data_IF_619005572635
#
_entry.id   IF_619005572635
#
_cell.length_a   1.000
_cell.length_b   1.000
_cell.length_c   1.000
_cell.angle_alpha   90.00
_cell.angle_beta   90.00
_cell.angle_gamma   90.00
#
_symmetry.space_group_name_H-M   'P 1'
#
loop_
_entity.id
_entity.type
_entity.pdbx_description
1 polymer ?
#
# COMPACT_ATOMS: atom_id res chain seq x y z
N UNK A 1 1.13 -4.05 -3.47
CA UNK A 1 1.86 -4.58 -2.88
C UNK A 1 1.38 -5.35 -1.97
N UNK A 2 1.27 -6.56 -1.23
CA UNK A 2 0.93 -7.14 -0.21
C UNK A 2 1.86 -6.17 1.02
N UNK A 3 1.19 -5.66 1.81
CA UNK A 3 2.10 -5.55 3.31
C UNK A 3 2.26 -6.71 3.72
N UNK A 4 3.09 -7.25 4.22
CA UNK A 4 3.56 -8.27 5.23
C UNK A 4 2.92 -7.92 6.50
N UNK A 5 1.41 -8.55 6.58
CA UNK A 5 1.46 -8.38 7.77
C UNK A 5 1.66 -8.77 8.87
N UNK A 6 2.66 -10.10 8.89
CA UNK A 6 3.07 -10.23 10.20
C UNK A 6 4.61 -9.88 10.31
N UNK A 7 5.14 -8.81 9.41
CA UNK A 7 6.01 -7.80 9.81
C UNK A 7 5.71 -6.67 10.60
N UNK A 8 4.74 -6.59 9.96
CA UNK A 8 3.86 -5.24 10.56
C UNK A 8 3.36 -5.12 12.07
N UNK A 9 2.85 -6.55 12.50
CA UNK A 9 2.22 -6.90 13.69
C UNK A 9 3.82 -7.28 14.98
N UNK A 10 5.09 -7.58 14.09
CA UNK A 10 5.92 -8.24 15.28
C UNK A 10 6.45 -6.79 14.82
N UNK A 11 6.22 -5.73 14.30
CA UNK A 11 7.53 -4.40 14.68
C UNK A 11 6.68 -3.40 15.35
N UNK A 12 5.14 -3.64 15.45
CA UNK A 12 4.45 -1.96 15.89
C UNK A 12 3.44 -2.83 16.48
N UNK A 13 2.88 -3.46 16.54
CA UNK A 13 1.60 -3.97 17.60
C UNK A 13 0.16 -3.72 17.11
N UNK A 14 -0.57 -4.16 17.59
CA UNK A 14 -2.27 -3.79 17.34
C UNK A 14 -2.48 -2.54 17.34
N UNK A 15 -2.17 -2.16 15.90
CA UNK A 15 -2.22 -0.47 15.47
C UNK A 15 -3.62 -0.52 14.95
N UNK A 16 -4.26 0.67 14.90
CA UNK A 16 -5.68 1.31 13.82
C UNK A 16 -5.04 1.39 13.08
N UNK A 17 -6.22 0.78 11.79
CA UNK A 17 -5.87 1.16 10.51
C UNK A 17 -5.36 2.86 10.48
N UNK A 18 -5.95 3.50 11.21
CA UNK A 18 -5.14 4.79 11.11
C UNK A 18 -3.68 5.80 11.20
N UNK A 19 -3.48 4.65 12.37
CA UNK A 19 -2.30 4.83 12.74
C UNK A 19 -1.29 4.44 11.81
N UNK A 20 -1.56 3.19 11.42
CA UNK A 20 -1.04 2.24 10.08
C UNK A 20 -0.76 3.08 8.76
N UNK A 21 -1.79 4.14 8.82
CA UNK A 21 -1.81 5.04 6.86
C UNK A 21 -0.54 6.09 7.56
N UNK A 22 -0.62 6.39 8.54
CA UNK A 22 0.19 7.98 9.22
C UNK A 22 1.65 7.02 9.13
N UNK A 23 2.18 6.03 9.44
CA UNK A 23 3.72 5.75 10.08
C UNK A 23 3.91 5.30 8.02
N UNK A 24 2.76 4.72 7.58
CA UNK A 24 3.62 4.14 5.94
C UNK A 24 3.24 5.63 5.26
N UNK A 25 2.62 7.35 5.72
CA UNK A 25 3.30 8.35 4.93
C UNK A 25 4.47 8.97 5.23
N UNK A 26 4.87 9.07 6.48
CA UNK A 26 6.05 9.13 6.91
C UNK A 26 7.07 8.59 6.68
N UNK A 27 7.01 7.29 6.45
CA UNK A 27 8.34 6.67 5.50
C UNK A 27 7.98 7.02 4.10
N UNK A 28 6.76 7.10 3.34
CA UNK A 28 6.75 7.84 2.19
C UNK A 28 7.56 9.20 2.17
N UNK A 29 7.69 10.18 2.87
CA UNK A 29 7.87 11.37 2.81
C UNK A 29 9.23 11.28 2.89
N UNK A 30 10.02 10.40 3.88
CA UNK A 30 11.26 9.86 4.09
C UNK A 30 11.89 9.90 2.97
N UNK A 31 11.98 8.49 1.69
CA UNK A 31 11.95 7.96 0.70
C UNK A 31 11.72 9.67 -0.23
N UNK A 32 11.06 10.20 -0.06
CA UNK A 32 10.56 11.48 -0.96
C UNK A 32 11.32 12.72 -1.67
N UNK A 33 11.98 12.96 -0.10
CA UNK A 33 13.11 13.70 0.15
C UNK A 33 14.51 13.24 -0.32
N UNK A 34 14.96 12.20 -0.60
CA UNK A 34 15.58 11.63 -1.75
C UNK A 34 15.64 11.55 -3.06
N UNK A 35 14.54 11.30 -3.56
CA UNK A 35 14.13 11.56 -4.77
C UNK A 35 14.18 12.79 -5.78
N UNK A 36 14.26 12.69 -6.91
CA UNK A 36 13.95 14.14 -7.56
C UNK A 36 12.31 14.45 -7.60
N UNK A 37 11.96 15.51 -7.79
CA UNK A 37 10.27 16.09 -7.75
C UNK A 37 9.35 15.40 -8.61
N UNK A 38 9.80 14.90 -9.92
CA UNK A 38 8.84 13.94 -10.52
C UNK A 38 8.54 12.67 -10.06
N UNK A 39 9.40 12.16 -9.57
CA UNK A 39 9.39 10.62 -9.22
C UNK A 39 8.88 10.61 -7.51
N UNK A 40 8.38 11.39 -6.79
CA UNK A 40 7.83 11.87 -6.01
C UNK A 40 6.48 10.79 -6.20
N UNK A 41 6.36 10.06 -4.65
CA UNK A 41 5.23 9.35 -4.33
C UNK A 41 4.01 10.27 -4.00
N UNK A 42 2.84 10.68 -5.14
CA UNK A 42 1.84 11.69 -4.98
C UNK A 42 0.52 11.23 -3.98
N UNK A 43 0.18 10.01 -4.00
CA UNK A 43 -1.16 8.97 -3.83
C UNK A 43 -0.31 8.11 -3.35
N UNK A 44 -0.75 6.97 -2.43
CA UNK A 44 -0.77 5.58 -2.20
C UNK A 44 -2.37 5.36 -1.81
N UNK A 45 -2.64 3.82 -1.51
CA UNK A 45 -4.04 3.54 -1.19
C UNK A 45 -3.55 2.29 -0.22
N UNK A 46 -4.20 1.97 0.84
CA UNK A 46 -3.76 0.66 1.23
C UNK A 46 -5.23 -0.28 0.98
N UNK A 47 -5.37 -1.57 0.79
CA UNK A 47 -6.58 -2.55 0.81
C UNK A 47 -6.19 -3.38 1.62
N UNK A 48 -7.07 -3.75 2.20
CA UNK A 48 -6.85 -5.02 3.03
C UNK A 48 -7.10 -6.32 2.17
N UNK A 49 -8.06 -6.32 1.24
CA UNK A 49 -8.76 -7.40 0.58
C UNK A 49 -7.49 -7.23 -1.12
N UNK A 50 -7.51 -8.59 -1.70
CA UNK A 50 -6.64 -9.25 -2.42
C UNK A 50 -7.04 -8.85 -3.92
N UNK A 51 -6.43 -7.96 -4.98
CA UNK A 51 -6.62 -7.87 -6.25
C UNK A 51 -7.59 -9.30 -6.86
N UNK A 52 -8.60 -9.19 -7.42
CA UNK A 52 -8.63 -10.59 -8.20
C UNK A 52 -7.49 -10.62 -9.61
N UNK A 53 -7.29 -11.99 -9.87
CA UNK A 53 -5.96 -12.60 -10.75
C UNK A 53 -6.73 -13.37 -11.73
N UNK A 54 -5.51 -12.76 -13.06
CA UNK A 54 -6.20 -13.91 -14.00
C UNK A 54 -5.35 -15.66 -13.13
N UNK A 55 -5.91 -16.44 -13.88
CA UNK A 55 -5.15 -17.90 -14.14
C UNK A 55 -3.69 -17.81 -13.76
N UNK A 56 -3.12 -16.97 -14.43
CA UNK A 56 -1.67 -16.46 -14.63
C UNK A 56 -1.13 -16.03 -13.45
N UNK A 57 -1.81 -15.21 -12.20
CA UNK A 57 -1.68 -14.54 -11.04
C UNK A 57 -1.75 -13.37 -11.55
N UNK A 58 -1.98 -12.67 -12.32
CA UNK A 58 -1.87 -11.40 -13.20
C UNK A 58 -2.86 -10.31 -12.42
N UNK A 59 -2.50 -9.48 -11.84
CA UNK A 59 -3.58 -8.23 -11.66
C UNK A 59 -4.28 -8.05 -12.95
N UNK A 60 -6.01 -8.17 -12.51
CA UNK A 60 -6.51 -8.06 -13.29
C UNK A 60 -6.83 -6.45 -13.71
N UNK A 61 -6.98 -5.93 -14.02
CA UNK A 61 -6.50 -4.09 -14.21
C UNK A 61 -8.12 -3.60 -14.92
N UNK A 62 -8.99 -3.91 -15.26
CA UNK A 62 -10.03 -3.52 -16.10
C UNK A 62 -11.58 -4.17 -15.04
N UNK A 63 -11.11 -4.89 -14.04
CA UNK A 63 -12.05 -5.68 -13.08
C UNK A 63 -12.76 -4.79 -12.31
N UNK A 64 -14.13 -4.33 -12.27
CA UNK A 64 -14.92 -3.41 -11.41
C UNK A 64 -14.28 -3.46 -9.61
N UNK A 65 -14.19 -4.25 -9.75
CA UNK A 65 -13.96 -4.95 -7.73
C UNK A 65 -12.83 -4.60 -7.73
N UNK A 66 -11.65 -3.93 -8.69
CA UNK A 66 -10.45 -3.20 -8.72
C UNK A 66 -10.42 -1.90 -8.43
N UNK A 67 -11.44 -1.59 -9.91
CA UNK A 67 -11.56 0.18 -9.83
C UNK A 67 -11.94 0.67 -9.01
N UNK A 68 -13.15 0.42 -7.84
CA UNK A 68 -14.34 1.28 -7.47
C UNK A 68 -13.89 1.04 -6.07
N UNK A 69 -12.70 1.38 -5.86
CA UNK A 69 -11.99 1.86 -4.07
C UNK A 69 -10.67 2.84 -4.06
#
# INVERSE_FOLDING_TARGET
MYLDREAIKDSIGDLTNTEIRTFIKQEIDKINEQMPLYKRVKRFGIREKEFEKTTTRKIKRFNQSNIEE
#
